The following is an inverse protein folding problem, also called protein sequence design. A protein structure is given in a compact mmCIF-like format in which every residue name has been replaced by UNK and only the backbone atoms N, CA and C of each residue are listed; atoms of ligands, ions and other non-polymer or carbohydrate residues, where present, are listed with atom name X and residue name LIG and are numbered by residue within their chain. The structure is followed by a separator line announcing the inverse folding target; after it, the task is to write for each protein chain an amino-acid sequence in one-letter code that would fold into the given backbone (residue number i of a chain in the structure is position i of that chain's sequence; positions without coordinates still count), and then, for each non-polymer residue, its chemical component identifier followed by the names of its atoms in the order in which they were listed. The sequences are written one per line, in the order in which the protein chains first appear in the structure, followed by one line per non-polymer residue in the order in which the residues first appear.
data_IF_343845341683
#
_entry.id   IF_343845341683
#
_cell.length_a   1.000
_cell.length_b   1.000
_cell.length_c   1.000
_cell.angle_alpha   90.00
_cell.angle_beta   90.00
_cell.angle_gamma   90.00
#
_symmetry.space_group_name_H-M   'P 1'
#
loop_
_entity.id
_entity.type
_entity.pdbx_description
1 polymer ?
#
# COMPACT_ATOMS: atom_id res chain seq x y z
N UNK A 1 -7.77 20.96 6.37
CA UNK A 1 -8.37 19.75 6.32
C UNK A 1 -6.77 19.09 6.11
N UNK A 2 -6.01 18.15 6.98
CA UNK A 2 -4.80 17.48 7.27
C UNK A 2 -4.52 16.47 5.77
N UNK A 3 -3.76 16.95 5.24
CA UNK A 3 -3.57 16.25 3.93
C UNK A 3 -3.24 14.63 3.94
N UNK A 4 -3.44 13.83 3.37
CA UNK A 4 -3.14 12.29 3.61
C UNK A 4 -2.60 11.99 2.46
N UNK A 5 -0.66 11.80 2.84
CA UNK A 5 0.00 11.16 2.00
C UNK A 5 -0.38 9.51 1.89
N UNK A 6 -0.23 9.17 0.51
CA UNK A 6 0.00 7.57 0.24
C UNK A 6 0.97 7.19 -0.43
N UNK A 7 1.48 5.79 0.24
CA UNK A 7 2.58 5.03 -0.41
C UNK A 7 2.13 3.55 -0.48
N UNK A 8 2.48 3.56 -2.08
CA UNK A 8 2.06 1.56 -2.05
C UNK A 8 3.45 1.35 -2.36
N UNK A 9 3.78 0.16 -2.25
CA UNK A 9 4.40 -0.29 -1.22
C UNK A 9 4.96 -1.79 -2.36
N UNK A 10 5.65 -2.01 -3.23
CA UNK A 10 5.85 -2.71 -4.11
C UNK A 10 7.87 -3.14 -4.21
N UNK A 11 8.12 -3.11 -3.48
CA UNK A 11 9.61 -3.41 -2.86
C UNK A 11 9.68 -5.27 -2.83
N UNK A 12 8.62 -5.45 -2.56
CA UNK A 12 8.95 -7.16 -1.48
C UNK A 12 9.45 -8.01 -3.14
N UNK A 13 9.87 -9.18 -2.77
CA UNK A 13 10.39 -10.19 -3.35
C UNK A 13 9.13 -11.00 -3.31
N UNK A 14 8.80 -11.75 -4.37
CA UNK A 14 8.00 -12.54 -5.45
C UNK A 14 8.47 -13.84 -5.39
N UNK A 15 9.48 -14.23 -4.17
CA UNK A 15 10.39 -16.30 -4.32
C UNK A 15 9.38 -16.73 -4.55
N UNK A 16 8.00 -16.50 -4.28
CA UNK A 16 7.02 -17.54 -3.87
C UNK A 16 5.96 -18.00 -5.48
N UNK A 17 5.87 -17.09 -5.50
CA UNK A 17 4.99 -16.92 -6.97
C UNK A 17 5.23 -17.10 -8.17
N UNK A 18 6.45 -17.22 -8.45
CA UNK A 18 7.66 -17.11 -9.49
C UNK A 18 7.53 -15.99 -10.45
N UNK A 19 6.46 -14.80 -9.89
CA UNK A 19 6.28 -13.66 -11.42
C UNK A 19 6.67 -12.79 -10.15
N UNK A 20 6.60 -11.44 -10.52
CA UNK A 20 6.89 -9.98 -10.02
C UNK A 20 5.30 -9.61 -9.65
N UNK A 21 5.07 -9.59 -8.33
CA UNK A 21 3.73 -9.41 -7.79
C UNK A 21 3.21 -7.94 -8.13
N UNK A 22 4.14 -6.99 -8.08
CA UNK A 22 3.56 -5.63 -8.80
C UNK A 22 3.36 -5.55 -10.30
N UNK A 23 3.90 -6.66 -10.80
CA UNK A 23 3.87 -6.57 -12.25
C UNK A 23 2.84 -7.60 -12.93
N UNK A 24 1.93 -8.20 -11.87
CA UNK A 24 0.97 -9.25 -12.84
C UNK A 24 -0.12 -8.73 -13.04
N UNK A 25 -0.49 -9.35 -14.40
CA UNK A 25 -1.23 -8.35 -15.35
C UNK A 25 -2.92 -8.71 -14.95
N UNK A 26 -3.71 -7.27 -14.76
CA UNK A 26 -5.12 -7.75 -14.35
C UNK A 26 -6.07 -7.57 -15.15
N UNK A 27 -5.75 -7.18 -16.55
CA UNK A 27 -6.28 -7.01 -17.65
C UNK A 27 -6.77 -5.35 -17.93
N UNK A 28 -5.80 -4.69 -17.15
CA UNK A 28 -6.00 -3.09 -17.13
C UNK A 28 -4.45 -2.86 -16.80
N UNK A 29 -3.61 -3.71 -17.12
CA UNK A 29 -1.95 -3.14 -16.99
C UNK A 29 -1.68 -4.32 -15.58
N UNK A 30 -0.71 -3.30 -15.57
CA UNK A 30 -0.10 -4.43 -13.93
C UNK A 30 -0.66 -3.82 -12.81
N UNK A 31 -0.68 -4.63 -12.02
CA UNK A 31 -1.49 -4.90 -10.41
C UNK A 31 -1.00 -3.46 -9.69
N UNK A 32 0.56 -3.05 -9.60
CA UNK A 32 0.52 -1.44 -8.86
C UNK A 32 0.26 -0.42 -9.95
N UNK A 33 0.07 -0.10 -11.12
CA UNK A 33 -0.64 0.83 -12.12
C UNK A 33 -2.45 0.80 -11.82
N UNK A 34 -2.85 -0.92 -11.17
CA UNK A 34 -4.17 -0.88 -11.09
C UNK A 34 -4.65 -0.20 -9.81
N UNK A 35 -3.94 -0.30 -8.90
CA UNK A 35 -3.58 -0.51 -7.61
C UNK A 35 -4.06 1.40 -7.73
N UNK A 36 -2.25 2.29 -8.15
CA UNK A 36 -2.14 3.81 -8.21
C UNK A 36 -3.62 4.06 -8.59
N UNK A 37 -4.36 3.86 -9.95
CA UNK A 37 -5.35 4.58 -10.72
C UNK A 37 -6.36 4.28 -10.11
N UNK A 38 -6.51 3.46 -8.95
CA UNK A 38 -7.83 3.31 -7.92
C UNK A 38 -7.77 4.36 -7.09
N UNK A 39 -6.28 4.23 -5.97
CA UNK A 39 -6.31 5.77 -5.67
C UNK A 39 -6.50 6.73 -6.27
N UNK A 40 -5.93 7.44 -7.38
CA UNK A 40 -6.12 8.31 -7.76
C UNK A 40 -7.64 9.15 -8.50
N UNK A 41 -8.39 7.95 -8.83
CA UNK A 41 -9.63 7.77 -8.63
C UNK A 41 -10.32 8.69 -7.37
N UNK A 42 -9.51 8.18 -6.15
CA UNK A 42 -10.38 8.77 -5.31
C UNK A 42 -10.13 9.80 -4.60
N UNK A 43 -9.42 10.65 -5.25
CA UNK A 43 -8.09 12.01 -5.25
C UNK A 43 -7.04 11.41 -4.28
N UNK A 44 -6.34 10.68 -3.96
CA UNK A 44 -4.86 10.04 -3.64
C UNK A 44 -3.99 10.64 -4.47
N UNK A 45 -3.13 11.12 -4.12
CA UNK A 45 -1.74 10.70 -4.97
C UNK A 45 -0.67 9.95 -4.66
N UNK A 46 -1.02 8.90 -5.04
CA UNK A 46 0.07 7.63 -4.23
C UNK A 46 2.00 8.21 -4.65
N UNK A 47 2.85 8.17 -3.91
CA UNK A 47 4.42 7.85 -4.03
C UNK A 47 3.94 5.97 -3.87
N UNK A 48 5.23 5.82 -5.26
CA UNK A 48 5.58 4.32 -4.97
C UNK A 48 6.86 3.99 -4.67
N UNK A 49 7.33 2.78 -3.97
CA UNK A 49 8.14 2.31 -3.35
C UNK A 49 8.80 0.95 -3.97
N UNK A 50 9.50 0.51 -4.96
CA UNK A 50 9.84 -0.49 -5.39
C UNK A 50 11.54 -0.68 -5.41
N UNK A 51 11.84 -1.84 -5.70
CA UNK A 51 13.53 -2.05 -5.80
C UNK A 51 13.65 -2.06 -7.34
N UNK A 52 15.42 -1.70 -7.37
CA UNK A 52 16.14 -0.96 -8.66
C UNK A 52 15.75 -1.99 -9.70
N UNK A 53 15.24 -3.56 -9.30
CA UNK A 53 15.91 -4.54 -10.45
C UNK A 53 14.49 -4.48 -11.69
N UNK A 54 13.15 -3.96 -11.22
CA UNK A 54 11.97 -3.68 -11.83
C UNK A 54 11.96 -2.23 -11.78
N UNK A 55 12.39 -1.61 -11.55
CA UNK A 55 11.92 0.24 -11.57
C UNK A 55 11.71 0.85 -12.71
N UNK A 56 12.24 0.33 -14.04
CA UNK A 56 11.15 0.87 -15.37
C UNK A 56 10.34 0.00 -15.41
N UNK A 57 9.92 -1.29 -15.44
CA UNK A 57 8.32 -1.36 -15.51
C UNK A 57 7.21 -0.83 -14.62
N UNK A 58 7.74 -0.70 -13.20
CA UNK A 58 6.92 -0.12 -12.47
C UNK A 58 6.71 1.43 -12.77
N UNK A 59 7.67 2.08 -12.98
CA UNK A 59 7.51 3.16 -13.79
C UNK A 59 6.42 3.85 -14.73
N UNK A 60 7.12 2.93 -15.59
CA UNK A 60 5.71 2.54 -17.05
C UNK A 60 4.14 2.24 -16.45
N UNK A 61 4.45 1.39 -15.64
CA UNK A 61 2.78 0.92 -15.08
C UNK A 61 2.52 1.59 -14.54
N UNK A 62 3.15 3.23 -13.83
CA UNK A 62 2.45 3.77 -12.77
C UNK A 62 2.24 5.47 -13.47
N UNK A 63 2.32 5.93 -13.86
CA UNK A 63 2.67 7.05 -14.57
C UNK A 63 1.05 7.60 -14.55
N UNK A 64 1.01 8.78 -14.04
CA UNK A 64 1.71 9.93 -13.65
C UNK A 64 2.32 9.53 -12.33
N UNK A 65 2.69 9.15 -11.47
CA UNK A 65 3.01 8.79 -9.55
C UNK A 65 4.64 8.77 -9.86
N UNK A 66 5.42 9.28 -8.79
CA UNK A 66 6.40 9.54 -8.61
C UNK A 66 7.03 7.91 -7.91
N UNK A 67 7.64 6.99 -8.71
CA UNK A 67 8.43 6.06 -7.91
C UNK A 67 9.72 6.33 -7.58
N UNK A 68 10.09 6.11 -6.27
CA UNK A 68 11.54 5.87 -5.39
C UNK A 68 12.18 4.45 -5.18
N UNK A 69 13.06 4.14 -4.98
CA UNK A 69 13.85 3.09 -4.94
C UNK A 69 14.22 2.86 -3.76
N UNK A 70 14.14 1.61 -3.06
CA UNK A 70 15.05 0.94 -2.15
C UNK A 70 15.80 -0.16 -2.19
N UNK A 71 17.35 0.79 -1.98
CA UNK A 71 18.01 -0.21 -1.89
C UNK A 71 18.24 -1.16 -1.22
N UNK A 72 17.50 -1.36 0.22
CA UNK A 72 17.60 -2.56 1.09
C UNK A 72 16.36 -3.45 1.12
N UNK A 73 15.64 -3.87 0.56
CA UNK A 73 14.29 -4.07 0.76
C UNK A 73 13.54 -5.28 1.18
N UNK A 74 14.71 -5.90 1.74
CA UNK A 74 15.10 -7.19 2.78
C UNK A 74 15.39 -7.05 4.55
N UNK A 75 15.50 -5.58 4.43
CA UNK A 75 15.38 -5.26 5.60
C UNK A 75 14.39 -4.89 6.37
N UNK A 76 12.98 -5.11 5.37
CA UNK A 76 12.04 -4.88 5.95
C UNK A 76 10.80 -3.41 5.57
N UNK A 77 9.36 -4.30 5.62
CA UNK A 77 9.12 -2.81 4.88
C UNK A 77 8.85 -1.57 5.42
N UNK A 78 8.84 -1.73 6.51
CA UNK A 78 9.43 0.07 7.71
C UNK A 78 10.59 0.59 6.30
N UNK A 79 11.56 0.19 6.39
CA UNK A 79 12.76 0.65 5.10
C UNK A 79 11.75 1.62 4.34
N UNK A 80 10.96 0.78 3.16
CA UNK A 80 10.13 1.18 2.00
C UNK A 80 9.26 2.42 2.69
N UNK A 81 8.60 2.43 3.58
CA UNK A 81 7.65 3.27 4.22
C UNK A 81 8.05 4.41 4.44
N UNK A 82 9.33 4.26 5.01
CA UNK A 82 10.46 5.96 5.22
C UNK A 82 11.11 6.55 4.40
N UNK A 83 11.33 5.63 3.27
CA UNK A 83 11.52 6.40 1.42
C UNK A 83 10.08 7.10 1.07
N UNK A 84 8.97 6.25 1.03
CA UNK A 84 8.12 7.25 0.78
C UNK A 84 7.72 8.42 1.25
N UNK A 85 7.84 7.93 2.88
CA UNK A 85 7.83 9.72 3.37
C UNK A 85 8.64 10.30 3.29
N UNK A 86 9.78 9.93 3.52
CA UNK A 86 10.84 11.37 2.96
C UNK A 86 10.79 12.01 1.36
N UNK A 87 10.15 11.21 0.54
CA UNK A 87 9.35 12.03 -1.08
C UNK A 87 8.35 12.82 -0.67
N UNK A 88 7.04 12.50 0.36
CA UNK A 88 6.26 13.09 0.29
C UNK A 88 6.45 14.42 1.58
N UNK A 89 7.54 14.46 2.40
CA UNK A 89 8.07 15.67 2.91
C UNK A 89 8.52 16.70 2.33
N UNK A 90 9.02 16.28 1.32
CA UNK A 90 9.43 17.26 0.21
C UNK A 90 8.09 18.22 -0.39
N UNK A 91 7.11 17.11 -0.42
CA UNK A 91 5.69 18.37 -1.09
C UNK A 91 4.85 18.94 -0.04
N UNK A 92 4.89 18.23 1.46
CA UNK A 92 4.64 18.79 2.58
C UNK A 92 4.74 19.32 3.44
N UNK A 93 4.76 20.95 4.12
CA UNK A 93 5.55 21.43 5.15
C UNK A 93 4.92 21.61 5.83
N UNK A 94 3.72 20.94 6.06
CA UNK A 94 2.95 20.82 7.09
C UNK A 94 2.74 18.90 7.27
N UNK A 95 2.30 18.58 8.38
CA UNK A 95 2.29 17.63 9.07
C UNK A 95 1.27 16.91 8.24
N UNK A 96 1.57 15.37 7.84
CA UNK A 96 0.20 14.39 7.32
C UNK A 96 0.01 12.98 7.89
N UNK A 97 -1.32 12.90 7.54
CA UNK A 97 -1.79 11.19 7.51
C UNK A 97 -1.28 10.31 6.80
N UNK A 98 -0.63 9.00 6.60
CA UNK A 98 0.09 8.05 6.15
C UNK A 98 -0.67 7.08 5.78
N UNK A 99 -1.46 7.23 4.12
CA UNK A 99 -1.82 5.91 4.02
C UNK A 99 -0.92 4.42 3.33
N UNK A 100 -0.74 3.29 3.63
CA UNK A 100 0.50 2.39 3.29
C UNK A 100 -0.42 1.25 3.06
N UNK A 101 0.02 1.08 1.45
CA UNK A 101 -0.64 0.01 0.80
C UNK A 101 0.41 -0.71 0.49
N UNK A 102 0.10 -2.41 0.78
CA UNK A 102 0.99 -2.99 0.01
C UNK A 102 0.17 -3.55 -0.70
N UNK A 103 1.41 -3.80 -1.89
CA UNK A 103 0.85 -4.34 -4.02
C UNK A 103 0.71 -5.53 -3.84
N UNK A 104 0.46 -6.61 -2.40
CA UNK A 104 0.03 -8.26 -2.15
C UNK A 104 -1.03 -7.69 -1.84
N UNK A 105 -2.06 -6.86 -1.52
CA UNK A 105 -3.27 -6.87 -0.42
C UNK A 105 -3.72 -6.11 -1.38
N UNK A 106 -4.72 -6.51 -2.59
CA UNK A 106 -5.49 -5.82 -3.38
C UNK A 106 -6.77 -5.72 -2.73
N UNK A 107 -7.30 -6.36 -2.15
CA UNK A 107 -8.62 -6.78 -1.72
C UNK A 107 -9.50 -6.31 -1.15
N UNK A 108 -8.72 -4.55 -1.03
CA UNK A 108 -10.03 -3.46 -0.66
C UNK A 108 -11.05 -3.10 -1.51
N UNK A 109 -12.09 -2.53 -0.99
CA UNK A 109 -13.11 -1.74 -1.96
C UNK A 109 -12.75 0.33 -2.18
N UNK A 110 -13.31 0.80 -3.02
CA UNK A 110 -13.14 2.25 -2.98
C UNK A 110 -13.97 2.72 -1.66
N UNK A 111 -14.79 2.16 -1.21
CA UNK A 111 -15.47 2.56 -0.04
C UNK A 111 -14.65 2.46 1.45
N UNK A 112 -14.22 1.23 1.11
CA UNK A 112 -12.94 1.14 2.35
C UNK A 112 -12.04 2.43 2.27
N UNK A 113 -11.70 2.48 1.44
CA UNK A 113 -10.40 4.18 1.07
C UNK A 113 -11.06 5.08 1.21
N UNK A 114 -12.55 5.17 1.14
CA UNK A 114 -13.32 6.40 1.67
C UNK A 114 -13.06 6.53 2.74
N UNK A 115 -13.52 5.69 3.90
CA UNK A 115 -13.54 5.38 4.84
C UNK A 115 -11.87 5.74 5.83
N UNK A 116 -11.34 5.15 5.26
CA UNK A 116 -9.93 5.59 5.88
C UNK A 116 -9.38 6.96 5.60
N UNK A 117 -10.08 7.47 4.51
CA UNK A 117 -9.39 8.64 4.47
C UNK A 117 -10.54 9.91 5.49
N UNK A 118 -11.53 9.71 5.92
CA UNK A 118 -11.98 10.16 6.71
C UNK A 118 -11.77 10.19 8.05
N UNK A 119 -10.91 8.96 8.53
CA UNK A 119 -10.41 9.15 10.02
C UNK A 119 -9.02 9.87 10.25
N UNK A 120 -9.19 10.40 11.97
CA UNK A 120 -8.22 11.21 12.31
C UNK A 120 -6.99 10.35 13.06
N UNK A 121 -7.49 8.97 13.25
CA UNK A 121 -6.64 8.30 14.04
C UNK A 121 -6.59 6.72 13.16
N UNK A 122 -5.22 6.35 13.76
CA UNK A 122 -4.37 5.01 12.93
C UNK A 122 -5.12 3.88 13.05
N UNK A 123 -6.27 3.50 11.87
CA UNK A 123 -6.82 2.55 11.60
C UNK A 123 -6.72 1.30 10.77
N UNK A 124 -7.35 0.54 10.10
CA UNK A 124 -7.49 -0.52 9.51
C UNK A 124 -8.81 -0.89 8.92
N UNK A 125 -9.39 -1.53 7.91
CA UNK A 125 -10.40 -2.20 7.50
C UNK A 125 -10.19 -3.65 8.30
N UNK A 126 -11.32 -4.64 8.57
CA UNK A 126 -11.18 -5.83 9.24
C UNK A 126 -12.68 -6.17 8.12
N UNK A 127 -12.61 -7.71 8.85
CA UNK A 127 -13.68 -8.75 8.32
C UNK A 127 -13.38 -9.84 9.53
N UNK A 128 -14.72 -9.98 10.00
CA UNK A 128 -14.71 -11.07 11.02
C UNK A 128 -13.78 -10.87 12.31
N UNK A 129 -13.29 -9.04 12.56
CA UNK A 129 -12.63 -8.83 13.81
C UNK A 129 -10.76 -8.96 13.04
N UNK A 130 -10.42 -10.18 12.27
CA UNK A 130 -9.08 -9.82 11.35
C UNK A 130 -8.92 -8.31 10.75
N UNK A 131 -7.86 -7.43 10.96
CA UNK A 131 -7.08 -6.68 10.32
C UNK A 131 -6.71 -6.54 8.79
N UNK A 132 -6.76 -6.14 8.34
CA UNK A 132 -6.40 -5.93 6.60
C UNK A 132 -5.89 -4.55 6.54
N UNK A 133 -5.62 -4.94 5.12
CA UNK A 133 -4.83 -3.30 4.25
C UNK A 133 -5.76 -2.52 3.26
N UNK A 134 -5.64 -1.70 3.23
CA UNK A 134 -4.58 -0.55 3.36
C UNK A 134 -4.87 0.10 5.07
N UNK A 135 -3.44 0.27 5.49
CA UNK A 135 -3.55 1.31 6.97
C UNK A 135 -3.49 2.63 7.10
N UNK A 136 -3.98 3.40 7.46
CA UNK A 136 -3.99 4.54 7.68
C UNK A 136 -3.17 4.99 8.80
N UNK A 137 -2.10 6.00 9.25
CA UNK A 137 -1.05 6.10 10.24
C UNK A 137 -1.79 7.59 10.40
N UNK A 138 -2.09 8.07 12.31
CA UNK A 138 -2.23 9.33 12.10
C UNK A 138 -0.91 10.28 12.13
N UNK A 139 -1.19 11.47 12.04
CA UNK A 139 0.14 12.53 12.10
C UNK A 139 1.05 11.93 13.56
N UNK A 140 0.76 11.66 14.61
CA UNK A 140 1.19 11.37 15.48
C UNK A 140 2.55 9.78 15.21
N UNK A 141 1.52 9.02 14.86
CA UNK A 141 2.08 7.35 14.51
C UNK A 141 3.10 7.73 13.18
N UNK A 142 3.17 8.81 12.35
CA UNK A 142 3.74 8.82 11.31
C UNK A 142 5.09 8.99 11.96
N UNK A 143 4.87 10.23 12.94
CA UNK A 143 6.36 10.45 14.01
C UNK A 143 6.82 9.42 13.90
N UNK A 144 6.05 8.49 14.84
CA UNK A 144 6.73 7.52 15.57
C UNK A 144 7.58 6.06 14.55
N UNK A 145 6.93 5.95 13.85
CA UNK A 145 7.52 5.39 12.57
C UNK A 145 8.78 6.15 11.49
N UNK A 146 8.60 7.48 11.79
CA UNK A 146 9.82 8.21 11.15
C UNK A 146 11.02 8.13 11.88
N UNK A 147 10.95 7.88 13.39
CA UNK A 147 11.81 7.91 14.57
C UNK A 147 12.69 6.39 14.53
N UNK A 148 12.03 5.10 14.45
CA UNK A 148 11.91 4.05 14.26
C UNK A 148 12.88 3.41 13.33
N UNK A 149 14.07 2.62 13.91
CA UNK A 149 14.72 2.25 13.18
C UNK A 149 13.62 1.14 11.46
N UNK A 150 14.80 1.09 11.03
CA UNK A 150 14.01 0.80 9.08
C UNK A 150 13.89 -0.75 9.32
N UNK A 151 14.49 -1.52 10.30
CA UNK A 151 13.85 -2.89 10.84
C UNK A 151 12.72 -3.58 11.57
N UNK A 152 12.27 -2.41 11.86
CA UNK A 152 11.21 -2.44 12.98
C UNK A 152 9.81 -2.78 12.49
N UNK A 153 9.16 -3.57 12.78
CA UNK A 153 7.78 -4.39 12.43
C UNK A 153 6.39 -2.98 12.40
N UNK A 154 6.44 -2.51 11.58
CA UNK A 154 5.18 -1.46 11.32
C UNK A 154 3.64 -1.81 13.06
N UNK A 155 3.63 -3.07 12.88
CA UNK A 155 2.69 -3.67 13.85
C UNK A 155 3.45 -3.84 15.33
N UNK A 156 4.47 -3.50 15.76
CA UNK A 156 5.56 -3.44 16.80
C UNK A 156 5.45 -1.63 17.29
N UNK A 157 5.24 -0.95 16.09
CA UNK A 157 5.47 0.61 16.50
C UNK A 157 3.85 1.36 16.72
N UNK A 158 2.47 0.63 15.97
CA UNK A 158 1.36 1.19 15.85
C UNK A 158 0.57 0.62 15.93
N UNK A 159 -0.42 1.11 17.19
CA UNK A 159 -1.85 0.27 17.30
C UNK A 159 -2.73 1.32 16.70
N UNK A 160 -3.30 0.33 15.45
CA UNK A 160 -4.83 0.40 14.92
C UNK A 160 -5.83 0.22 15.28
N UNK A 161 -6.84 1.52 14.74
CA UNK A 161 -8.25 1.08 15.41
C UNK A 161 -8.95 -0.08 14.37
N UNK A 162 -9.19 -1.06 14.51
CA UNK A 162 -10.65 -1.79 13.15
C UNK A 162 -11.81 -1.20 12.85
N UNK A 163 -11.99 -1.00 11.82
CA UNK A 163 -13.64 -0.89 11.19
C UNK A 163 -14.16 -1.78 10.28
N UNK A 164 -14.99 -2.58 10.73
CA UNK A 164 -15.44 -3.93 9.79
C UNK A 164 -16.08 -3.26 8.46
N UNK A 165 -15.72 -4.09 7.40
CA UNK A 165 -16.41 -3.70 6.07
C UNK A 165 -16.79 -4.59 5.38
N UNK A 166 -17.00 -4.91 4.01
CA UNK A 166 -17.90 -5.69 3.41
C UNK A 166 -17.06 -6.55 2.22
N UNK A 167 -15.72 -6.27 1.87
CA UNK A 167 -14.70 -6.20 1.48
C UNK A 167 -14.41 -8.12 1.25
N UNK A 168 -14.80 -8.89 0.48
CA UNK A 168 -15.23 -10.67 0.47
C UNK A 168 -13.20 -10.61 0.42
N UNK A 169 -12.37 -9.90 -0.54
CA UNK A 169 -11.58 -10.28 -0.48
C UNK A 169 -10.05 -9.67 0.46
N UNK A 170 -11.08 -8.60 1.55
CA UNK A 170 -10.06 -7.97 2.25
C UNK A 170 -8.47 -8.82 2.78
N UNK A 171 -8.87 -10.22 2.73
CA UNK A 171 -7.54 -11.07 3.52
C UNK A 171 -6.88 -11.43 2.46
N UNK A 172 -6.89 -11.14 0.97
CA UNK A 172 -6.60 -11.68 -0.03
C UNK A 172 -4.63 -11.16 -0.26
N UNK A 173 -3.61 -12.23 0.44
CA UNK A 173 -2.08 -11.94 -0.07
C UNK A 173 -2.10 -12.95 -1.28
N UNK A 174 -1.70 -11.97 -2.31
CA UNK A 174 -1.20 -12.46 -3.80
C UNK A 174 0.51 -12.64 -3.37
N UNK A 175 0.87 -13.79 -2.75
CA UNK A 175 1.89 -14.55 -2.68
C UNK A 175 2.48 -15.86 -3.25
N UNK A 176 1.39 -16.90 -4.00
CA UNK A 176 1.57 -17.86 -4.28
C UNK A 176 0.58 -18.29 -5.08
N UNK A 177 1.05 -19.20 -6.25
CA UNK A 177 0.18 -19.59 -7.19
C UNK A 177 -1.38 -20.27 -6.88
N UNK A 178 -1.53 -20.50 -5.70
CA UNK A 178 -2.83 -20.74 -5.61
C UNK A 178 -3.75 -19.17 -4.81
N UNK A 179 -3.17 -18.73 -4.57
CA UNK A 179 -4.04 -17.44 -4.27
C UNK A 179 -4.23 -16.74 -5.70
N UNK A 180 -3.65 -16.95 -7.00
CA UNK A 180 -4.40 -16.88 -8.19
C UNK A 180 -5.70 -16.30 -8.93
N UNK A 181 -6.19 -17.43 -7.92
CA UNK A 181 -8.04 -18.05 -8.19
C UNK A 181 -8.58 -17.10 -7.88
N UNK A 182 -8.45 -16.43 -6.14
CA UNK A 182 -8.81 -15.43 -5.27
C UNK A 182 -8.45 -14.40 -6.32
N UNK A 183 -7.36 -13.98 -6.49
CA UNK A 183 -6.73 -12.81 -7.24
C UNK A 183 -7.32 -12.56 -8.66
N UNK A 184 -8.06 -13.32 -9.62
CA UNK A 184 -8.47 -13.17 -10.62
C UNK A 184 -10.12 -13.30 -10.52
N UNK A 185 -10.55 -13.74 -9.33
CA UNK A 185 -12.06 -13.30 -8.83
C UNK A 185 -12.16 -12.09 -8.51
N UNK A 186 -11.22 -11.45 -7.83
CA UNK A 186 -11.18 -10.11 -7.02
C UNK A 186 -10.94 -9.14 -8.53
N UNK A 187 -10.41 -9.67 -9.51
CA UNK A 187 -10.45 -8.62 -10.87
C UNK A 187 -11.64 -8.76 -11.66
N UNK A 188 -12.00 -9.86 -11.72
CA UNK A 188 -13.47 -9.70 -12.25
C UNK A 188 -14.84 -9.55 -11.40
N UNK A 189 -14.78 -9.16 -9.99
CA UNK A 189 -15.62 -8.47 -9.19
C UNK A 189 -15.42 -6.38 -9.58
N UNK A 190 -14.01 -6.15 -10.41
CA UNK A 190 -13.57 -4.57 -10.25
C UNK A 190 -13.21 -4.53 -11.65
N UNK A 191 -13.45 -4.77 -12.51
CA UNK A 191 -13.77 -5.05 -13.78
C UNK A 191 -15.04 -3.92 -14.80
#
# INVERSE_FOLDING_TARGET
MTLSGCVVLAAGFSNRLGEEKALLETGDGALVGWITKRLSNQGIHPVVVTRGDILDEVEEAVKPCNVFVNPSPEKGRTGSIKIGMSALDEISEDGYRLIVVPVDRPGFSDSTISKLTGSMISCCPSRGGRGGHPILLSEGDVEIVRNAPKESSLRSLVESEKFEVGDPFLHLNVDTQKDMEDFKSLMDLYS
#
